data_IF_465150052338
#
_entry.id   IF_465150052338
#
_cell.length_a   1.000
_cell.length_b   1.000
_cell.length_c   1.000
_cell.angle_alpha   90.00
_cell.angle_beta   90.00
_cell.angle_gamma   90.00
#
_symmetry.space_group_name_H-M   'P 1'
#
loop_
_entity.id
_entity.type
_entity.pdbx_description
1 polymer ?
#
# COMPACT_ATOMS: atom_id res chain seq x y z
N UNK A 1 -9.71 3.55 8.66
CA UNK A 1 -10.02 2.25 7.19
C UNK A 1 -10.10 2.62 6.34
N UNK A 2 -9.54 2.51 5.15
CA UNK A 2 -9.99 3.27 4.16
C UNK A 2 -10.93 1.93 3.50
N UNK A 3 -11.93 2.64 2.28
CA UNK A 3 -12.80 1.79 1.33
C UNK A 3 -12.09 1.82 0.21
N UNK A 4 -12.14 0.54 -0.50
CA UNK A 4 -11.37 0.59 -1.98
C UNK A 4 -12.45 -0.08 -2.54
N UNK A 5 -13.06 0.33 -3.81
CA UNK A 5 -14.16 -0.18 -5.18
C UNK A 5 -13.08 -1.40 -5.36
N UNK A 6 -13.75 -1.94 -6.14
CA UNK A 6 -13.03 -2.53 -7.60
C UNK A 6 -12.15 -1.64 -8.63
N UNK A 7 -10.79 -1.96 -8.57
CA UNK A 7 -9.80 -1.31 -9.57
C UNK A 7 -9.32 -0.45 -8.61
N UNK A 8 -9.73 0.03 -7.48
CA UNK A 8 -9.05 1.45 -6.74
C UNK A 8 -7.91 0.79 -6.10
N UNK A 9 -6.72 1.87 -5.90
CA UNK A 9 -5.20 1.73 -5.93
C UNK A 9 -4.72 2.38 -4.76
N UNK A 10 -3.80 1.38 -4.07
CA UNK A 10 -3.32 2.27 -3.29
C UNK A 10 -1.98 2.04 -3.55
N UNK A 11 -1.09 3.22 -3.86
CA UNK A 11 -0.09 3.70 -4.72
C UNK A 11 1.55 4.01 -3.69
N UNK A 12 2.86 4.03 -3.38
CA UNK A 12 3.35 4.37 -2.86
C UNK A 12 4.35 4.90 -3.79
N UNK A 13 4.62 5.80 -3.12
CA UNK A 13 6.26 7.18 -3.50
C UNK A 13 7.45 7.08 -3.00
N UNK A 14 8.49 6.40 -3.22
CA UNK A 14 9.46 6.30 -2.67
C UNK A 14 10.83 7.03 -3.17
N UNK A 15 9.99 8.07 -4.29
CA UNK A 15 11.47 8.87 -4.98
C UNK A 15 12.76 9.26 -4.42
N UNK A 16 12.51 9.47 -2.65
CA UNK A 16 13.67 9.83 -2.24
C UNK A 16 13.80 8.50 -0.99
N UNK A 17 13.11 7.44 -0.89
CA UNK A 17 12.99 6.56 -0.17
C UNK A 17 13.47 5.26 -0.57
N UNK A 18 14.77 4.45 -0.31
CA UNK A 18 15.00 3.16 -0.83
C UNK A 18 15.05 1.67 -0.41
N UNK A 19 14.52 1.71 0.55
CA UNK A 19 14.55 0.86 1.17
C UNK A 19 13.19 0.76 2.75
N UNK A 20 12.20 0.99 2.12
CA UNK A 20 10.82 0.69 3.05
C UNK A 20 10.57 -0.55 2.55
N UNK A 21 10.49 -1.79 3.74
CA UNK A 21 9.28 -2.68 3.09
C UNK A 21 7.73 -2.66 4.00
N UNK A 22 6.38 -2.76 3.33
CA UNK A 22 4.94 -3.08 3.57
C UNK A 22 4.78 -4.38 3.97
N UNK A 23 3.95 -3.94 4.70
CA UNK A 23 2.55 -5.37 4.44
C UNK A 23 0.84 -4.21 4.39
N UNK A 24 0.16 -4.91 3.84
CA UNK A 24 -1.50 -4.02 3.76
C UNK A 24 -2.54 -5.35 4.02
N UNK A 25 -3.38 -5.12 5.31
CA UNK A 25 -3.76 -5.85 6.08
C UNK A 25 -5.39 -4.96 5.77
N UNK A 26 -6.42 -5.64 5.13
CA UNK A 26 -7.70 -5.58 5.14
C UNK A 26 -8.80 -6.45 5.60
N UNK A 27 -10.06 -6.38 5.20
CA UNK A 27 -10.94 -7.16 5.03
C UNK A 27 -11.63 -7.17 3.41
N UNK A 28 -11.56 -8.67 3.36
CA UNK A 28 -12.70 -9.32 1.86
C UNK A 28 -13.93 -10.08 2.18
N UNK A 29 -14.82 -8.85 1.87
CA UNK A 29 -16.11 -9.91 2.68
C UNK A 29 -15.94 -9.58 4.29
N UNK A 30 -15.90 -10.85 4.53
CA UNK A 30 -16.01 -11.17 5.99
C UNK A 30 -14.72 -11.59 6.88
N UNK A 31 -13.72 -11.74 5.72
CA UNK A 31 -12.17 -12.30 6.07
C UNK A 31 -11.23 -11.07 6.38
N UNK A 32 -10.65 -11.48 7.25
CA UNK A 32 -9.19 -10.63 7.29
C UNK A 32 -8.33 -11.48 5.96
N UNK A 33 -7.53 -10.36 5.70
CA UNK A 33 -6.41 -10.96 4.45
C UNK A 33 -5.28 -10.22 4.56
N UNK A 34 -3.93 -10.30 4.00
CA UNK A 34 -3.26 -9.97 3.98
C UNK A 34 -3.24 -9.88 2.05
N UNK A 35 -3.59 -8.05 2.09
CA UNK A 35 -3.50 -7.43 0.50
C UNK A 35 -2.46 -7.66 -0.26
N UNK A 36 -1.67 -7.45 0.42
CA UNK A 36 -0.09 -7.36 -0.31
C UNK A 36 1.10 -7.11 0.63
N UNK A 37 2.21 -7.34 -0.17
CA UNK A 37 3.63 -7.59 1.03
C UNK A 37 4.55 -6.89 -0.54
N UNK A 38 5.60 -6.24 0.43
CA UNK A 38 6.80 -6.16 -0.80
C UNK A 38 7.63 -5.32 -0.13
N UNK A 39 8.56 -4.40 -1.01
CA UNK A 39 9.86 -3.68 -0.64
C UNK A 39 8.69 -2.19 -1.53
N UNK A 40 9.20 -1.04 -0.82
CA UNK A 40 8.11 -0.06 -1.84
C UNK A 40 9.27 0.13 -3.22
N UNK A 41 8.52 0.60 -3.77
CA UNK A 41 9.60 0.61 -5.78
C UNK A 41 10.13 1.76 -5.84
N UNK A 42 11.61 1.71 -5.22
CA UNK A 42 12.52 2.78 -5.45
C UNK A 42 13.19 2.79 -6.99
N UNK A 43 13.80 3.88 -7.54
CA UNK A 43 12.99 5.53 -6.97
C UNK A 43 11.81 5.71 -7.99
N UNK A 44 10.47 5.03 -7.67
CA UNK A 44 9.25 5.76 -8.40
C UNK A 44 7.84 5.25 -7.71
N UNK A 45 6.78 6.29 -8.19
CA UNK A 45 5.95 5.29 -7.92
C UNK A 45 4.73 4.27 -8.86
N UNK A 46 5.04 3.86 -7.72
CA UNK A 46 3.80 2.67 -8.44
C UNK A 46 2.56 1.93 -7.43
N UNK A 47 2.27 1.00 -7.78
CA UNK A 47 0.82 0.28 -7.57
C UNK A 47 1.12 -0.53 -6.28
N UNK A 48 1.20 -0.71 -5.13
CA UNK A 48 1.32 -1.50 -3.71
C UNK A 48 0.06 -2.57 -3.84
N UNK A 49 -1.30 -1.94 -4.58
CA UNK A 49 -2.20 -2.66 -4.37
C UNK A 49 -3.16 -1.88 -4.97
N UNK A 50 -4.00 -3.18 -5.98
CA UNK A 50 -4.94 -3.28 -6.86
C UNK A 50 -6.14 -3.85 -6.40
N UNK A 51 -7.39 -3.28 -5.97
CA UNK A 51 -8.78 -4.12 -5.33
C UNK A 51 -9.42 -4.38 -6.79
N UNK A 52 -8.80 -6.23 -6.33
CA UNK A 52 -10.00 -6.56 -7.28
C UNK A 52 -11.73 -6.85 -6.63
N UNK A 53 -11.92 -6.46 -5.53
CA UNK A 53 -13.07 -6.26 -5.03
C UNK A 53 -13.29 -5.28 -4.38
N UNK A 54 -14.19 -4.80 -3.20
CA UNK A 54 -15.01 -3.85 -2.55
C UNK A 54 -14.17 -4.71 -1.09
N UNK A 55 -12.92 -3.50 -0.88
CA UNK A 55 -12.28 -4.14 0.46
C UNK A 55 -11.93 -2.73 1.36
N UNK A 56 -12.20 -3.17 2.58
CA UNK A 56 -11.87 -2.21 3.50
C UNK A 56 -10.34 -2.60 4.47
N UNK A 57 -9.66 -1.78 4.06
CA UNK A 57 -8.08 -1.69 4.44
C UNK A 57 -8.18 -1.03 5.82
N UNK A 58 -7.67 -1.97 6.76
CA UNK A 58 -7.18 -1.96 7.93
C UNK A 58 -6.32 -1.09 8.55
N UNK A 59 -5.36 -2.20 7.70
CA UNK A 59 -3.38 -1.40 8.35
C UNK A 59 -2.65 -1.71 6.80
N UNK A 60 -2.08 -0.32 7.24
CA UNK A 60 -0.57 -0.36 6.15
C UNK A 60 0.60 -0.05 6.85
N UNK A 61 1.52 -1.21 7.11
CA UNK A 61 2.50 -1.75 8.15
C UNK A 61 3.72 -0.98 7.15
N UNK A 62 4.43 -0.32 7.56
CA UNK A 62 5.83 0.46 6.58
C UNK A 62 6.62 0.19 7.67
N UNK A 63 8.22 -0.53 7.13
CA UNK A 63 9.44 -0.64 7.96
C UNK A 63 10.44 -0.19 7.23
N UNK A 64 11.02 1.15 7.39
CA UNK A 64 12.34 1.33 7.63
C UNK A 64 13.25 0.29 7.42
N UNK A 65 13.40 0.15 6.66
CA UNK A 65 15.20 -1.12 6.74
C UNK A 65 16.65 -0.02 6.31
N UNK A 66 16.50 1.00 5.68
CA UNK A 66 17.34 2.20 5.98
C UNK A 66 17.99 2.27 6.90
N UNK A 67 19.63 2.93 7.14
CA UNK A 67 20.15 3.66 8.08
C UNK A 67 19.91 4.75 8.63
N UNK A 68 18.51 5.91 7.61
CA UNK A 68 18.28 7.19 7.50
C UNK A 68 17.20 7.13 7.73
N UNK A 69 16.00 8.55 8.43
CA UNK A 69 14.82 8.45 8.25
C UNK A 69 14.53 8.38 6.68
N UNK A 70 13.63 8.03 6.03
CA UNK A 70 12.55 8.09 4.93
C UNK A 70 11.33 8.70 4.83
N UNK A 71 10.84 9.36 4.24
CA UNK A 71 9.96 9.81 3.69
C UNK A 71 9.29 9.18 2.78
N UNK A 72 7.87 8.67 2.77
CA UNK A 72 7.14 8.23 1.81
C UNK A 72 5.69 8.54 1.91
N UNK A 73 5.11 8.84 0.65
CA UNK A 73 4.07 9.50 0.54
C UNK A 73 3.40 8.13 -0.01
N UNK A 74 1.75 8.36 0.57
CA UNK A 74 0.76 7.43 -0.01
C UNK A 74 -0.43 8.07 -0.74
N UNK A 75 -0.81 6.98 -1.32
CA UNK A 75 -2.07 7.74 -2.21
C UNK A 75 -3.14 6.84 -2.51
N UNK A 76 -4.07 7.21 -2.79
CA UNK A 76 -5.54 6.74 -3.39
C UNK A 76 -5.81 7.18 -4.65
N UNK A 77 -5.44 5.80 -5.68
CA UNK A 77 -6.14 6.55 -6.88
C UNK A 77 -7.51 5.62 -7.17
N UNK A 78 -8.60 6.42 -7.27
CA UNK A 78 -9.72 5.42 -7.44
C UNK A 78 -9.79 5.26 -8.84
N UNK A 79 -10.84 4.22 -9.28
CA UNK A 79 -10.60 3.78 -10.78
C UNK A 79 -11.87 4.02 -11.52
N UNK A 80 -12.66 5.10 -10.78
CA UNK A 80 -13.80 5.73 -11.55
C UNK A 80 -15.00 4.69 -12.35
#
# INVERSE_FOLDING_TARGET
MIALDVGDKIRGDTTTASKVDYTLHGIVGTTITQLADGQLPSPNIDDLYTAGATVSVLAIVLVNTHTSAEVVNLYLTPSG
#
